data_IF_444043750708
#
_entry.id   IF_444043750708
#
_cell.length_a   1.000
_cell.length_b   1.000
_cell.length_c   1.000
_cell.angle_alpha   90.00
_cell.angle_beta   90.00
_cell.angle_gamma   90.00
#
_symmetry.space_group_name_H-M   'P 1'
#
loop_
_entity.id
_entity.type
_entity.pdbx_description
1 polymer ?
#
# COMPACT_ATOMS: atom_id res chain seq x y z
N UNK A 1 -3.36 28.08 -6.70
CA UNK A 1 -3.36 27.02 -6.70
C UNK A 1 -2.99 26.32 -6.64
N UNK A 2 -2.40 25.24 -5.87
CA UNK A 2 -1.16 24.23 -6.02
C UNK A 2 -1.47 23.15 -6.72
N UNK A 3 -0.47 22.93 -7.70
CA UNK A 3 -1.03 21.78 -8.51
C UNK A 3 -1.70 20.41 -7.95
N UNK A 4 -1.14 20.08 -6.72
CA UNK A 4 -1.23 19.04 -5.94
C UNK A 4 -2.35 19.21 -5.42
N UNK A 5 -3.56 20.16 -5.09
CA UNK A 5 -4.50 20.34 -4.33
C UNK A 5 -5.55 20.00 -5.57
N UNK A 6 -5.48 20.65 -6.88
CA UNK A 6 -6.08 19.83 -7.98
C UNK A 6 -6.05 18.09 -8.09
N UNK A 7 -4.80 17.97 -8.27
CA UNK A 7 -4.65 16.55 -8.16
C UNK A 7 -4.68 15.69 -7.28
N UNK A 8 -5.07 16.14 -6.26
CA UNK A 8 -5.66 15.22 -5.12
C UNK A 8 -7.43 15.55 -4.96
N UNK A 9 -7.88 16.57 -5.40
CA UNK A 9 -9.45 16.41 -5.84
C UNK A 9 -10.37 15.66 -6.83
N UNK A 10 -9.52 15.36 -7.99
CA UNK A 10 -9.45 14.39 -8.85
C UNK A 10 -9.02 13.01 -8.32
N UNK A 11 -8.41 12.56 -7.69
CA UNK A 11 -7.86 11.08 -7.25
C UNK A 11 -9.00 11.01 -6.18
N UNK A 12 -9.43 11.72 -5.33
CA UNK A 12 -10.54 11.65 -4.34
C UNK A 12 -11.80 10.66 -5.10
N UNK A 13 -12.36 11.89 -5.69
CA UNK A 13 -13.14 11.48 -6.87
C UNK A 13 -13.04 10.19 -7.62
N UNK A 14 -12.30 9.79 -7.70
CA UNK A 14 -11.83 8.36 -8.29
C UNK A 14 -11.42 7.58 -7.50
N UNK A 15 -11.44 7.44 -6.46
CA UNK A 15 -11.15 6.97 -5.68
C UNK A 15 -12.55 6.50 -5.09
N UNK A 16 -13.62 7.12 -4.30
CA UNK A 16 -14.27 7.13 -4.21
C UNK A 16 -14.99 6.70 -5.30
N UNK A 17 -15.32 6.51 -6.23
CA UNK A 17 -15.82 5.62 -7.13
C UNK A 17 -15.05 4.02 -7.07
N UNK A 18 -13.95 4.02 -6.52
CA UNK A 18 -13.82 2.68 -6.37
C UNK A 18 -12.24 2.19 -7.17
N UNK A 19 -11.79 3.45 -8.13
CA UNK A 19 -10.36 2.85 -8.72
C UNK A 19 -9.84 2.65 -8.26
N UNK A 20 -8.91 1.65 -8.55
CA UNK A 20 -7.68 0.90 -7.20
C UNK A 20 -6.37 1.61 -7.55
N UNK A 21 -6.30 2.32 -8.53
CA UNK A 21 -4.85 3.06 -8.67
C UNK A 21 -5.22 4.26 -8.17
N UNK A 22 -6.16 5.11 -8.25
CA UNK A 22 -6.42 6.24 -7.60
C UNK A 22 -6.35 6.01 -5.91
N UNK A 23 -6.82 4.69 -5.47
CA UNK A 23 -7.01 5.10 -4.20
C UNK A 23 -5.09 4.55 -3.54
N UNK A 24 -4.84 4.02 -4.19
CA UNK A 24 -3.05 3.80 -4.18
C UNK A 24 -2.34 4.97 -4.24
N UNK A 25 -2.97 6.20 -5.39
CA UNK A 25 -2.32 7.84 -5.59
C UNK A 25 -2.75 8.33 -4.52
N UNK A 26 -3.64 8.22 -3.54
CA UNK A 26 -4.24 9.06 -2.56
C UNK A 26 -3.52 8.34 -1.67
N UNK A 27 -2.84 6.88 -1.15
CA UNK A 27 -2.24 6.29 -0.44
C UNK A 27 -0.81 6.94 -0.15
N UNK A 28 -0.36 7.32 -1.84
CA UNK A 28 0.79 7.65 -1.67
C UNK A 28 1.26 9.37 -1.35
N UNK A 29 0.12 9.95 -2.00
CA UNK A 29 -0.06 11.53 -0.93
C UNK A 29 0.22 11.45 0.43
N UNK A 30 -1.07 10.36 1.31
CA UNK A 30 -0.43 10.65 2.54
C UNK A 30 0.83 9.93 3.49
N UNK A 31 1.07 9.02 2.74
CA UNK A 31 2.51 8.39 2.90
C UNK A 31 3.70 9.22 2.77
N UNK A 32 3.86 10.17 1.56
CA UNK A 32 4.69 10.71 1.38
C UNK A 32 4.53 12.63 2.18
N UNK A 33 2.92 13.16 2.22
CA UNK A 33 2.69 14.39 2.35
C UNK A 33 2.50 15.14 0.88
N UNK A 34 2.61 14.77 0.17
CA UNK A 34 2.44 15.37 -1.25
C UNK A 34 0.90 15.99 -1.35
N UNK A 35 0.69 17.29 -0.85
CA UNK A 35 -0.29 18.89 -1.18
C UNK A 35 -0.83 18.10 0.11
N UNK A 36 -0.70 16.74 0.79
CA UNK A 36 -1.45 17.12 2.39
C UNK A 36 -0.69 16.62 3.17
N UNK A 37 -1.14 16.65 4.53
CA UNK A 37 0.06 16.47 5.82
C UNK A 37 0.48 15.02 5.71
N UNK A 38 1.45 14.48 5.63
CA UNK A 38 2.17 13.00 5.72
C UNK A 38 0.81 12.36 7.01
N UNK A 39 0.90 11.22 6.71
CA UNK A 39 -0.71 10.52 7.39
C UNK A 39 -0.37 9.42 6.99
N UNK A 40 0.59 8.33 7.79
CA UNK A 40 0.40 6.95 7.66
C UNK A 40 -0.78 6.40 8.06
N UNK A 41 -1.52 6.55 8.36
CA UNK A 41 -2.61 5.87 8.90
C UNK A 41 -3.86 6.09 7.96
N UNK A 42 -3.69 6.90 7.20
CA UNK A 42 -4.57 7.17 5.83
C UNK A 42 -4.16 6.84 5.15
N UNK A 43 -3.13 6.51 4.82
CA UNK A 43 -2.02 6.19 3.93
C UNK A 43 -2.04 4.46 3.85
N UNK A 44 -2.37 3.70 5.33
CA UNK A 44 -2.76 2.79 5.19
C UNK A 44 -3.84 2.28 4.60
N UNK A 45 -5.21 2.85 5.41
CA UNK A 45 -6.46 2.27 4.48
C UNK A 45 -7.01 2.84 3.07
N UNK A 46 -6.08 3.64 2.67
CA UNK A 46 -5.91 3.65 1.00
C UNK A 46 -5.28 2.66 0.22
N UNK A 47 -4.44 2.23 0.81
CA UNK A 47 -3.51 1.13 -0.02
C UNK A 47 -4.39 -0.05 0.56
N UNK A 48 -5.07 0.07 1.50
CA UNK A 48 -5.82 -1.14 2.06
C UNK A 48 -7.09 -1.39 0.57
N UNK A 49 -7.92 -0.48 0.73
CA UNK A 49 -8.75 -0.72 -0.40
C UNK A 49 -8.44 -0.86 -1.63
N UNK A 50 -7.04 -0.42 -1.96
CA UNK A 50 -6.31 -0.85 -3.59
C UNK A 50 -5.66 -2.38 -3.45
N UNK A 51 -5.34 -2.33 -2.33
CA UNK A 51 -4.61 -4.20 -2.30
C UNK A 51 -5.43 -5.16 -2.49
N UNK A 52 -6.64 -4.67 -1.95
CA UNK A 52 -8.33 -5.74 -1.63
C UNK A 52 -8.67 -5.84 -3.18
N UNK A 53 -8.46 -4.67 -4.04
CA UNK A 53 -8.90 -5.00 -5.69
C UNK A 53 -7.75 -5.95 -6.39
N UNK A 54 -6.32 -5.98 -5.76
CA UNK A 54 -5.28 -6.95 -6.67
C UNK A 54 -4.31 -5.79 -7.28
N UNK A 55 -4.29 -4.64 -6.61
CA UNK A 55 -3.65 -3.46 -7.15
C UNK A 55 -1.94 -4.12 -6.36
N UNK A 56 -0.87 -4.34 -7.05
CA UNK A 56 0.25 -5.07 -6.74
C UNK A 56 1.30 -3.87 -6.09
N UNK A 57 1.01 -2.71 -6.65
CA UNK A 57 2.04 -1.72 -5.85
C UNK A 57 1.48 -1.70 -4.79
N UNK A 58 0.10 -1.19 -4.33
CA UNK A 58 -0.62 -0.88 -2.71
C UNK A 58 -0.26 -2.58 -1.83
N UNK A 59 -0.56 -3.89 -2.36
CA UNK A 59 -0.11 -4.81 -1.52
C UNK A 59 1.00 -5.03 -1.55
N UNK A 60 1.87 -4.05 -1.87
CA UNK A 60 3.74 -4.22 -1.72
C UNK A 60 3.86 -3.03 -0.57
N UNK A 61 3.56 -1.75 -0.52
CA UNK A 61 3.23 -1.22 0.17
C UNK A 61 2.40 -1.13 0.88
N UNK A 62 1.56 -1.92 1.67
CA UNK A 62 0.89 -2.17 2.70
C UNK A 62 1.62 -3.39 3.31
N UNK A 63 2.32 -4.27 2.85
CA UNK A 63 2.88 -5.44 3.20
C UNK A 63 4.38 -5.00 4.03
N UNK A 64 5.39 -3.43 3.46
CA UNK A 64 6.08 -3.14 4.12
C UNK A 64 5.25 -2.32 5.33
N UNK A 65 3.74 -2.00 5.53
CA UNK A 65 3.77 -1.23 6.58
C UNK A 65 3.59 -1.99 7.59
N UNK A 66 3.08 -3.40 7.55
CA UNK A 66 2.86 -4.24 8.03
C UNK A 66 3.75 -5.17 8.51
N UNK A 67 5.00 -4.99 7.85
CA UNK A 67 6.35 -5.47 8.14
C UNK A 67 7.47 -4.33 9.25
N UNK A 68 7.00 -3.26 9.49
CA UNK A 68 7.41 -2.28 10.05
C UNK A 68 6.26 -1.53 11.25
N UNK A 69 5.69 -1.93 11.27
CA UNK A 69 4.66 -1.61 12.21
C UNK A 69 4.45 -0.12 11.93
N UNK A 70 4.36 0.61 10.44
CA UNK A 70 4.00 2.00 9.88
C UNK A 70 2.31 2.10 9.56
N UNK A 71 1.59 2.98 10.31
CA UNK A 71 0.48 3.61 10.69
C UNK A 71 -1.01 2.29 10.76
N UNK A 72 -0.02 1.00 11.06
CA UNK A 72 -0.80 0.24 11.55
C UNK A 72 -0.01 -0.73 12.84
N UNK A 73 -0.39 -1.74 13.81
CA UNK A 73 0.13 -2.37 14.40
C UNK A 73 1.08 -3.49 13.38
N UNK A 74 2.23 -3.74 13.77
CA UNK A 74 3.46 -5.10 13.09
C UNK A 74 3.06 -6.30 13.08
N UNK A 75 2.32 -6.49 12.08
CA UNK A 75 2.46 -8.15 11.56
C UNK A 75 2.95 -8.60 10.23
N UNK A 76 4.23 -9.59 10.78
CA UNK A 76 4.74 -10.29 9.89
C UNK A 76 3.86 -11.07 8.83
N UNK A 77 2.63 -12.31 9.67
CA UNK A 77 1.88 -12.88 9.09
C UNK A 77 1.05 -12.50 7.76
N UNK A 78 0.77 -11.11 8.09
CA UNK A 78 -0.21 -10.70 7.01
C UNK A 78 0.67 -9.94 5.98
N UNK A 79 1.74 -9.03 6.41
CA UNK A 79 2.70 -8.98 5.31
C UNK A 79 3.22 -10.41 4.59
N UNK A 80 3.68 -11.14 5.18
CA UNK A 80 4.17 -12.22 4.24
C UNK A 80 3.09 -12.85 3.35
N UNK A 81 1.59 -12.16 3.22
CA UNK A 81 0.33 -12.76 2.86
C UNK A 81 0.21 -11.86 1.74
N UNK A 82 0.41 -10.60 2.00
CA UNK A 82 0.79 -9.63 0.81
C UNK A 82 1.90 -9.48 -0.41
N UNK A 83 2.66 -10.14 0.60
CA UNK A 83 3.82 -10.45 -0.61
C UNK A 83 3.50 -11.66 -1.32
N UNK A 84 2.97 -12.66 -0.85
CA UNK A 84 1.87 -13.71 -1.50
C UNK A 84 1.37 -13.70 -2.71
N UNK A 85 0.63 -12.64 -2.42
CA UNK A 85 -0.72 -12.05 -2.96
C UNK A 85 0.27 -11.14 -4.70
N UNK A 86 1.20 -9.92 -4.05
CA UNK A 86 1.75 -9.43 -4.86
C UNK A 86 2.85 -10.61 -5.75
N UNK A 87 3.78 -11.54 -5.54
CA UNK A 87 4.43 -12.60 -6.34
C UNK A 87 3.56 -13.42 -7.23
N UNK A 88 2.11 -13.65 -6.59
CA UNK A 88 1.39 -14.76 -7.69
C UNK A 88 0.83 -13.90 -8.65
N UNK A 89 0.74 -12.61 -8.58
CA UNK A 89 0.89 -11.47 -9.39
C UNK A 89 2.08 -11.36 -10.88
N UNK A 90 2.97 -12.28 -10.25
CA UNK A 90 3.96 -12.04 -11.25
C UNK A 90 5.08 -10.72 -11.09
N UNK A 91 4.85 -9.93 -9.89
CA UNK A 91 6.03 -9.33 -8.98
C UNK A 91 6.99 -9.83 -8.19
N UNK A 92 8.06 -9.32 -8.75
CA UNK A 92 9.54 -10.12 -8.61
C UNK A 92 9.47 -9.12 -7.02
N UNK A 93 9.45 -8.27 -6.43
CA UNK A 93 9.65 -7.69 -5.49
C UNK A 93 9.25 -8.12 -4.41
N UNK A 94 7.73 -8.91 -4.84
CA UNK A 94 6.70 -9.88 -4.23
C UNK A 94 7.63 -10.78 -3.85
N UNK A 95 7.79 -11.17 -4.98
CA UNK A 95 8.38 -12.67 -4.60
C UNK A 95 9.32 -13.15 -3.80
N UNK A 96 10.40 -11.92 -3.44
CA UNK A 96 11.39 -11.70 -2.92
C UNK A 96 11.09 -11.64 -1.55
N UNK A 97 10.15 -10.52 -0.97
CA UNK A 97 9.67 -10.57 0.36
C UNK A 97 9.02 -11.40 0.50
N UNK A 98 8.38 -12.53 0.12
CA UNK A 98 7.83 -13.14 0.59
C UNK A 98 8.76 -14.71 0.80
N UNK A 99 9.63 -14.91 -0.10
CA UNK A 99 10.94 -15.95 0.13
C UNK A 99 11.47 -15.54 1.30
N UNK A 100 12.11 -14.06 1.41
CA UNK A 100 12.57 -13.87 2.87
C UNK A 100 11.98 -14.17 4.07
N UNK A 101 10.37 -13.83 4.11
CA UNK A 101 10.07 -13.76 5.43
C UNK A 101 9.25 -15.71 5.37
N UNK A 102 9.30 -16.75 4.35
CA UNK A 102 9.50 -17.80 4.59
C UNK A 102 10.53 -18.80 5.13
N UNK A 103 11.55 -17.90 4.90
CA UNK A 103 12.83 -17.89 5.81
C UNK A 103 13.21 -17.93 6.94
N UNK A 104 12.60 -16.59 7.21
CA UNK A 104 13.27 -16.45 8.11
C UNK A 104 12.47 -16.55 9.91
N UNK A 105 10.89 -17.47 9.30
CA UNK A 105 10.07 -17.71 9.92
C UNK A 105 10.52 -19.34 10.95
N UNK A 106 11.86 -19.67 10.18
CA UNK A 106 12.48 -21.25 10.30
C UNK A 106 13.06 -21.26 11.34
N UNK A 107 13.48 -20.69 12.04
CA UNK A 107 14.37 -20.59 13.66
C UNK A 107 13.61 -19.89 14.98
#
# INVERSE_FOLDING_TARGET
MNYYENAREWFEKAAEQGLAQAQFSLGVMYDQGRGVPQNDAKAFEWYEKAAQQGDVDAQLSLGVMYMIGQGVAQNKATAKELFKQACDNGDKTGCNNYRLLMNGLAE
#
